data_IF_552325667084
#
_entry.id   IF_552325667084
#
_cell.length_a   1.000
_cell.length_b   1.000
_cell.length_c   1.000
_cell.angle_alpha   90.00
_cell.angle_beta   90.00
_cell.angle_gamma   90.00
#
_symmetry.space_group_name_H-M   'P 1'
#
loop_
_entity.id
_entity.type
_entity.pdbx_description
1 polymer ?
#
# COMPACT_ATOMS: atom_id res chain seq x y z
N UNK A 1 33.35 29.73 25.64
CA UNK A 1 31.65 28.92 25.88
C UNK A 1 31.01 29.03 25.12
N UNK A 2 30.98 27.82 24.01
CA UNK A 2 30.57 26.09 24.67
C UNK A 2 29.13 25.43 24.42
N UNK A 3 28.46 25.92 22.64
CA UNK A 3 27.86 24.66 22.49
C UNK A 3 27.71 24.48 21.68
N UNK A 4 28.14 23.45 20.57
CA UNK A 4 27.72 22.96 19.31
C UNK A 4 26.66 22.23 19.41
N UNK A 5 25.86 22.36 18.92
CA UNK A 5 24.72 21.32 18.64
C UNK A 5 25.18 20.95 17.40
N UNK A 6 25.94 19.70 17.91
CA UNK A 6 26.55 18.67 17.12
C UNK A 6 24.82 17.67 16.46
N UNK A 7 25.09 17.40 14.68
CA UNK A 7 24.36 16.22 14.21
C UNK A 7 22.65 16.24 14.44
N UNK A 8 22.37 16.97 13.56
CA UNK A 8 21.11 16.81 12.26
C UNK A 8 21.26 16.11 11.01
N UNK A 9 20.55 15.02 11.72
CA UNK A 9 20.79 13.56 10.46
C UNK A 9 19.28 13.13 10.49
N UNK A 10 18.98 13.27 9.29
CA UNK A 10 17.86 12.33 8.54
C UNK A 10 16.34 13.02 8.90
N UNK A 11 15.72 13.45 8.13
CA UNK A 11 14.27 14.04 7.27
C UNK A 11 13.43 12.24 7.17
N UNK A 12 13.45 12.11 8.69
CA UNK A 12 12.06 10.59 8.34
C UNK A 12 10.67 11.03 8.24
N UNK A 13 10.18 10.84 7.15
CA UNK A 13 9.01 11.41 7.03
C UNK A 13 8.59 10.03 5.52
N UNK A 14 7.86 9.33 5.79
CA UNK A 14 6.67 8.80 5.90
C UNK A 14 6.85 7.49 6.59
N UNK A 15 7.69 6.87 7.15
CA UNK A 15 7.65 5.83 7.55
C UNK A 15 8.85 5.02 8.85
N UNK A 16 8.27 5.75 9.69
CA UNK A 16 8.94 4.91 11.26
C UNK A 16 8.07 4.75 11.82
N UNK A 17 7.10 3.61 11.87
CA UNK A 17 6.69 2.66 12.99
C UNK A 17 7.40 1.39 12.80
N UNK A 18 8.69 1.29 14.00
CA UNK A 18 9.10 -0.07 14.19
C UNK A 18 9.94 -1.32 13.66
N UNK A 19 11.23 -1.95 14.01
CA UNK A 19 11.66 -2.87 13.75
C UNK A 19 12.09 -3.14 15.24
N UNK A 20 12.79 -5.01 14.81
CA UNK A 20 14.19 -5.50 16.04
C UNK A 20 12.82 -6.69 16.21
N UNK A 21 12.79 -8.20 16.66
CA UNK A 21 14.36 -9.14 16.44
C UNK A 21 13.79 -10.48 16.63
N UNK A 22 14.81 -11.10 15.83
CA UNK A 22 14.70 -12.80 15.81
C UNK A 22 14.05 -13.88 15.16
N UNK A 23 14.00 -14.73 14.86
CA UNK A 23 14.40 -15.71 14.56
C UNK A 23 14.30 -16.86 13.99
N UNK A 24 14.24 -17.69 12.66
CA UNK A 24 14.21 -18.74 12.50
C UNK A 24 13.20 -20.18 12.47
N UNK A 25 12.68 -20.34 11.33
CA UNK A 25 13.15 -22.22 10.72
C UNK A 25 11.82 -22.73 9.83
N UNK A 26 11.90 -22.75 8.70
CA UNK A 26 11.31 -23.48 7.80
C UNK A 26 10.03 -24.56 8.14
N UNK A 27 8.47 -24.22 7.44
CA UNK A 27 7.77 -25.39 6.94
C UNK A 27 7.16 -25.76 6.17
N UNK A 28 6.95 -26.49 5.02
CA UNK A 28 6.15 -26.39 3.62
C UNK A 28 4.77 -26.27 3.83
N UNK A 29 4.53 -25.58 2.33
CA UNK A 29 3.59 -25.07 1.92
C UNK A 29 1.53 -26.12 1.97
N UNK A 30 0.86 -25.44 2.75
CA UNK A 30 -0.45 -26.16 2.07
C UNK A 30 -1.75 -25.39 2.54
N UNK A 31 -1.86 -23.98 2.26
CA UNK A 31 -3.60 -23.57 2.17
C UNK A 31 -3.42 -22.35 1.98
N UNK A 32 -3.95 -20.99 1.19
CA UNK A 32 -3.58 -19.79 1.23
C UNK A 32 -5.25 -19.00 0.96
N UNK A 33 -6.09 -20.05 0.90
CA UNK A 33 -7.36 -19.71 0.12
C UNK A 33 -8.52 -18.53 0.73
N UNK A 34 -7.81 -17.53 1.49
CA UNK A 34 -8.67 -16.40 1.89
C UNK A 34 -7.18 -15.07 2.02
N UNK A 35 -8.08 -14.49 0.63
CA UNK A 35 -7.64 -12.80 0.66
C UNK A 35 -8.48 -11.90 0.61
N UNK A 36 -8.51 -11.04 1.24
CA UNK A 36 -9.59 -10.31 1.23
C UNK A 36 -9.15 -8.63 0.81
N UNK A 37 -9.48 -8.73 -0.03
CA UNK A 37 -9.66 -6.40 -0.52
C UNK A 37 -10.31 -5.64 0.20
N UNK A 38 -9.82 -4.86 -0.34
CA UNK A 38 -10.13 -3.79 0.41
C UNK A 38 -10.92 -2.25 0.49
N UNK A 39 -11.96 -1.17 0.33
CA UNK A 39 -12.21 0.28 -0.12
C UNK A 39 -13.07 0.89 0.64
N UNK A 40 -13.25 2.08 0.87
CA UNK A 40 -14.21 3.13 1.35
C UNK A 40 -14.23 4.74 0.24
N UNK A 41 -15.06 5.22 -0.19
CA UNK A 41 -15.27 6.82 -0.42
C UNK A 41 -16.69 6.93 0.70
N UNK A 42 -16.48 7.88 1.33
CA UNK A 42 -17.56 8.61 1.91
C UNK A 42 -18.95 9.53 0.83
N UNK A 43 -18.40 10.36 0.01
CA UNK A 43 -18.93 11.23 -0.47
C UNK A 43 -18.34 11.31 -2.43
N UNK A 44 -18.82 10.21 -2.75
CA UNK A 44 -19.12 10.90 -4.49
C UNK A 44 -20.71 10.86 -5.16
N UNK A 45 -21.36 11.85 -4.86
CA UNK A 45 -22.86 11.80 -5.76
C UNK A 45 -22.23 11.94 -6.68
N UNK A 46 -21.32 11.14 -7.59
CA UNK A 46 -21.14 11.37 -9.05
C UNK A 46 -20.73 10.20 -9.53
N UNK A 47 -21.12 8.76 -9.07
CA UNK A 47 -20.84 7.42 -10.00
C UNK A 47 -22.22 6.46 -9.83
N UNK A 48 -23.01 6.17 -10.89
CA UNK A 48 -23.78 5.78 -10.70
C UNK A 48 -24.07 4.44 -10.21
N UNK A 49 -25.39 4.31 -9.06
CA UNK A 49 -25.68 3.90 -7.94
C UNK A 49 -25.69 2.21 -8.40
N UNK A 50 -25.31 1.75 -9.64
CA UNK A 50 -26.05 -0.02 -10.53
C UNK A 50 -24.23 -0.81 -10.81
N UNK A 51 -23.03 0.15 -10.50
CA UNK A 51 -21.83 -0.11 -10.58
C UNK A 51 -21.06 -1.28 -9.33
N UNK A 52 -21.78 -1.57 -7.84
CA UNK A 52 -21.25 -1.87 -6.86
C UNK A 52 -21.28 -3.07 -6.52
N UNK A 53 -21.56 -4.61 -6.84
CA UNK A 53 -21.10 -5.89 -6.58
C UNK A 53 -20.44 -6.00 -5.29
N UNK A 54 -20.34 -5.66 -4.11
CA UNK A 54 -19.30 -5.64 -3.36
C UNK A 54 -20.56 -5.62 -2.24
N UNK A 55 -20.16 -6.82 -1.08
CA UNK A 55 -20.78 -6.67 0.53
C UNK A 55 -20.30 -5.90 1.18
N UNK A 56 -21.15 -4.90 1.14
CA UNK A 56 -20.58 -3.87 2.62
C UNK A 56 -21.27 -4.08 3.65
N UNK A 57 -20.29 -4.44 4.69
CA UNK A 57 -20.33 -4.46 5.98
C UNK A 57 -20.63 -3.47 6.41
N UNK A 58 -21.83 -3.12 6.90
CA UNK A 58 -22.20 -1.83 7.69
C UNK A 58 -21.78 -1.80 9.18
N UNK A 59 -20.57 -1.68 9.57
CA UNK A 59 -20.23 -1.44 11.15
C UNK A 59 -20.95 0.21 11.82
N UNK A 60 -21.89 -0.48 12.91
CA UNK A 60 -22.58 0.82 13.72
C UNK A 60 -21.29 1.27 14.52
N UNK A 61 -21.97 2.53 15.28
CA UNK A 61 -21.07 3.22 15.86
C UNK A 61 -20.15 2.26 17.41
N UNK A 62 -18.95 2.33 17.65
CA UNK A 62 -18.18 1.95 18.42
C UNK A 62 -18.49 2.18 19.66
N UNK A 63 -19.94 2.78 19.94
CA UNK A 63 -19.95 3.12 21.74
C UNK A 63 -21.28 2.17 21.79
N UNK A 64 -21.58 1.64 20.65
CA UNK A 64 -23.07 1.05 20.71
C UNK A 64 -23.44 -0.08 20.42
N UNK A 65 -22.06 -0.88 19.73
CA UNK A 65 -22.17 -2.02 19.71
C UNK A 65 -22.61 -3.26 20.98
N UNK A 66 -23.52 -3.33 21.15
CA UNK A 66 -24.25 -4.40 22.14
C UNK A 66 -23.79 -6.03 22.22
N UNK A 67 -22.89 -6.14 21.31
CA UNK A 67 -22.00 -7.25 21.07
C UNK A 67 -20.76 -7.20 21.93
N UNK A 68 -20.73 -7.64 23.47
CA UNK A 68 -19.85 -7.73 24.44
C UNK A 68 -18.66 -7.47 24.19
N UNK A 69 -17.56 -7.09 23.91
CA UNK A 69 -16.87 -6.57 24.55
C UNK A 69 -15.94 -5.01 24.24
N UNK A 70 -16.73 -4.20 24.09
CA UNK A 70 -15.56 -2.95 23.52
C UNK A 70 -14.15 -2.37 24.43
N UNK A 71 -14.42 -3.79 25.75
CA UNK A 71 -12.74 -3.79 26.49
C UNK A 71 -12.18 -4.76 25.50
N UNK A 72 -12.25 -5.77 24.57
CA UNK A 72 -11.16 -6.27 23.34
C UNK A 72 -10.58 -5.48 22.48
N UNK A 73 -10.70 -4.24 22.39
CA UNK A 73 -10.14 -3.33 21.55
C UNK A 73 -9.08 -2.46 21.83
N UNK A 74 -7.95 -3.02 21.70
CA UNK A 74 -6.78 -2.55 22.38
C UNK A 74 -6.69 -0.92 22.10
N UNK A 75 -6.11 0.11 22.80
CA UNK A 75 -6.03 1.71 22.63
C UNK A 75 -5.30 1.57 21.24
N UNK A 76 -4.24 0.81 21.06
CA UNK A 76 -3.26 0.79 19.97
C UNK A 76 -3.44 -0.33 19.42
N UNK A 77 -2.99 -0.04 17.81
CA UNK A 77 -2.70 -1.36 17.25
C UNK A 77 -1.59 -1.19 16.10
N UNK A 78 -1.39 -1.96 15.93
CA UNK A 78 0.20 -2.09 14.93
C UNK A 78 0.56 -3.41 14.15
N UNK A 79 0.00 -3.49 12.99
CA UNK A 79 0.14 -4.82 12.28
C UNK A 79 1.73 -5.70 11.65
N UNK A 80 2.74 -4.66 12.22
CA UNK A 80 4.03 -4.70 12.07
C UNK A 80 4.21 -5.98 13.43
N UNK A 81 3.73 -5.37 14.39
CA UNK A 81 4.19 -5.66 15.82
C UNK A 81 3.24 -7.62 15.94
N UNK A 82 1.93 -7.39 15.12
CA UNK A 82 1.13 -8.02 15.26
C UNK A 82 1.65 -9.21 14.38
N UNK A 83 2.33 -9.19 12.79
CA UNK A 83 2.55 -10.13 11.85
C UNK A 83 4.03 -9.71 12.16
N UNK A 84 5.23 -10.17 12.56
CA UNK A 84 6.40 -9.55 12.45
C UNK A 84 6.98 -10.30 11.58
N UNK A 85 6.69 -11.63 10.95
CA UNK A 85 7.08 -12.39 9.93
C UNK A 85 6.74 -12.15 8.79
N UNK A 86 5.85 -11.00 8.43
CA UNK A 86 5.23 -10.48 7.39
C UNK A 86 5.76 -9.37 7.25
N UNK A 87 7.20 -9.40 6.30
CA UNK A 87 7.95 -8.07 6.08
C UNK A 87 7.72 -7.37 5.37
N UNK A 88 6.63 -7.76 4.54
CA UNK A 88 5.81 -6.57 3.09
C UNK A 88 4.78 -5.47 4.24
N UNK A 89 4.55 -5.74 5.46
CA UNK A 89 3.71 -4.75 6.84
C UNK A 89 4.75 -3.65 6.23
N UNK A 90 5.68 -3.81 6.68
CA UNK A 90 6.99 -2.99 6.83
C UNK A 90 7.57 -2.26 5.81
N UNK A 91 7.63 -2.64 4.89
CA UNK A 91 7.79 -2.72 3.17
C UNK A 91 7.30 -1.41 2.70
N UNK A 92 8.42 -0.48 1.93
CA UNK A 92 7.69 0.87 1.93
C UNK A 92 8.03 0.84 0.64
N UNK A 93 7.49 0.88 -0.21
CA UNK A 93 6.95 1.74 -1.94
C UNK A 93 7.87 3.31 -2.41
N UNK A 94 8.64 3.30 -3.15
CA UNK A 94 8.42 4.68 -3.91
C UNK A 94 7.74 4.22 -5.32
N UNK A 95 6.84 5.03 -5.38
CA UNK A 95 6.17 5.50 -6.46
C UNK A 95 6.76 6.00 -7.84
N UNK A 96 8.39 7.32 -7.44
CA UNK A 96 8.61 7.75 -8.57
C UNK A 96 8.17 8.68 -9.02
N UNK A 97 8.14 9.33 -9.85
CA UNK A 97 7.26 10.80 -10.83
C UNK A 97 6.25 10.07 -11.26
N UNK A 98 5.60 8.94 -10.55
CA UNK A 98 4.45 8.59 -11.27
C UNK A 98 2.90 8.41 -10.01
N UNK A 99 1.72 8.98 -10.37
CA UNK A 99 0.91 8.93 -9.45
C UNK A 99 -0.14 7.48 -9.14
N UNK A 100 0.89 6.45 -8.70
CA UNK A 100 0.54 5.25 -8.83
C UNK A 100 0.12 4.45 -7.32
N UNK A 101 -0.45 5.68 -6.20
CA UNK A 101 -0.72 5.34 -5.04
C UNK A 101 -1.74 4.43 -5.04
N UNK A 102 -2.60 4.42 -6.17
CA UNK A 102 -3.85 3.86 -5.96
C UNK A 102 -3.89 2.23 -6.56
N UNK A 103 -2.46 1.77 -7.28
CA UNK A 103 -2.31 0.64 -7.42
C UNK A 103 -1.52 0.12 -6.29
N UNK A 104 -0.38 0.59 -5.81
CA UNK A 104 1.14 0.66 -4.74
C UNK A 104 0.06 0.39 -3.36
N UNK A 105 -0.88 1.16 -3.29
CA UNK A 105 -1.66 0.51 -1.58
C UNK A 105 -2.42 -0.61 -1.90
N UNK A 106 -3.08 -0.87 -3.24
CA UNK A 106 -4.00 -2.06 -2.91
C UNK A 106 -2.73 -3.28 -3.09
N UNK A 107 -2.02 -3.44 -3.54
CA UNK A 107 -1.04 -4.60 -3.58
C UNK A 107 0.00 -4.55 -2.80
N UNK A 108 0.08 -3.57 -1.81
CA UNK A 108 0.82 -3.49 -0.78
C UNK A 108 -0.04 -4.54 0.54
N UNK A 109 -1.61 -3.85 0.68
CA UNK A 109 -2.78 -4.22 1.40
C UNK A 109 -2.73 -5.78 0.93
N UNK A 110 -2.58 -6.40 -0.46
CA UNK A 110 -2.50 -7.59 -0.65
C UNK A 110 -1.59 -8.14 -0.55
N UNK A 111 -0.02 -7.74 -0.08
CA UNK A 111 1.10 -8.71 -0.12
C UNK A 111 0.96 -9.06 1.32
N UNK A 112 0.20 -7.77 2.01
CA UNK A 112 0.10 -7.70 3.49
C UNK A 112 -0.57 -9.31 4.02
N UNK A 113 -1.81 -9.50 3.41
CA UNK A 113 -2.96 -10.13 3.38
C UNK A 113 -2.35 -11.54 3.19
N UNK A 114 -1.69 -11.73 1.85
CA UNK A 114 -1.23 -13.14 1.86
C UNK A 114 0.03 -13.35 2.36
N UNK A 115 1.05 -12.83 2.87
CA UNK A 115 1.96 -13.18 4.22
C UNK A 115 0.53 -13.55 5.47
N UNK A 116 0.05 -12.91 5.82
CA UNK A 116 -1.44 -13.12 7.27
C UNK A 116 -1.93 -13.97 6.76
N UNK A 117 -2.33 -14.58 5.81
CA UNK A 117 -3.09 -15.64 5.32
C UNK A 117 -2.79 -16.79 5.17
N UNK A 118 -1.19 -16.57 4.65
CA UNK A 118 -0.43 -18.05 4.78
C UNK A 118 0.15 -18.34 6.49
N UNK A 119 -0.06 -17.31 6.90
CA UNK A 119 0.87 -17.12 8.37
C UNK A 119 2.62 -17.61 7.87
N UNK A 120 2.75 -16.56 7.28
CA UNK A 120 4.25 -16.00 6.87
C UNK A 120 4.57 -16.91 5.52
N UNK A 121 4.02 -17.85 5.31
CA UNK A 121 5.16 -18.78 4.38
C UNK A 121 4.82 -18.49 2.76
N UNK A 122 4.39 -17.01 2.46
CA UNK A 122 3.96 -16.35 1.34
C UNK A 122 4.45 -15.05 1.65
N UNK A 123 5.83 -14.75 1.09
CA UNK A 123 6.69 -13.18 1.85
C UNK A 123 6.76 -12.66 0.47
N UNK A 124 6.40 -13.15 -0.89
CA UNK A 124 6.84 -12.87 -1.96
C UNK A 124 5.78 -11.24 -1.93
N UNK A 125 6.65 -9.94 -2.87
CA UNK A 125 6.24 -8.82 -3.19
C UNK A 125 4.77 -9.08 -4.44
N UNK A 126 3.87 -8.70 -4.69
CA UNK A 126 3.06 -8.91 -6.22
C UNK A 126 3.12 -7.12 -6.78
N UNK A 127 3.24 -7.39 -7.84
CA UNK A 127 3.74 -6.31 -8.89
C UNK A 127 2.28 -5.30 -8.61
N UNK A 128 2.68 -4.26 -8.49
CA UNK A 128 2.17 -2.48 -8.67
C UNK A 128 2.44 -2.34 -10.19
N UNK A 129 3.44 -2.82 -10.30
CA UNK A 129 3.38 -2.56 -12.42
C UNK A 129 2.66 -2.97 -13.24
N UNK A 130 2.29 -4.22 -12.79
CA UNK A 130 1.22 -4.86 -13.68
C UNK A 130 -0.29 -4.46 -13.81
N UNK A 131 -0.62 -4.17 -12.46
CA UNK A 131 -2.18 -2.87 -12.64
C UNK A 131 -1.71 -1.38 -12.55
N UNK A 132 -0.67 -0.89 -12.23
CA UNK A 132 -0.74 0.44 -13.30
C UNK A 132 -0.68 0.23 -14.94
N UNK A 133 0.23 -0.92 -15.38
CA UNK A 133 0.43 -0.75 -16.58
C UNK A 133 -0.54 -1.32 -17.51
N UNK A 134 -1.25 -2.81 -17.06
CA UNK A 134 -2.02 -3.39 -17.66
C UNK A 134 -3.99 -3.33 -17.05
N UNK A 135 -3.96 -2.45 -16.39
CA UNK A 135 -5.48 -2.14 -16.14
C UNK A 135 -6.00 -0.86 -16.72
N UNK A 136 -7.01 -1.28 -17.79
CA UNK A 136 -7.41 -0.12 -18.73
C UNK A 136 -8.51 0.89 -17.85
N UNK A 137 -9.29 -0.02 -17.52
CA UNK A 137 -10.30 -0.04 -16.49
C UNK A 137 -9.95 0.82 -15.17
N UNK A 138 -8.99 1.28 -15.19
CA UNK A 138 -8.35 1.56 -13.45
C UNK A 138 -7.94 2.84 -13.67
N UNK A 139 -8.18 3.84 -14.51
CA UNK A 139 -7.62 5.29 -14.84
C UNK A 139 -6.90 5.46 -15.59
N UNK A 140 -5.84 6.69 -15.22
CA UNK A 140 -4.96 6.97 -16.61
C UNK A 140 -3.57 6.66 -16.33
N UNK A 141 -2.82 5.52 -15.52
CA UNK A 141 -1.78 4.71 -15.19
C UNK A 141 -1.27 5.76 -14.10
N UNK A 142 0.15 6.02 -14.49
CA UNK A 142 0.35 7.30 -14.09
C UNK A 142 0.27 8.84 -13.75
N UNK A 143 -1.11 9.07 -14.46
CA UNK A 143 -2.05 9.94 -14.25
C UNK A 143 -3.25 9.81 -12.85
N UNK A 144 -3.16 8.62 -12.48
CA UNK A 144 -3.85 8.31 -11.14
C UNK A 144 -5.11 7.44 -11.79
N UNK A 145 -5.45 7.12 -10.80
CA UNK A 145 -6.43 5.97 -10.67
C UNK A 145 -7.17 5.39 -9.57
N UNK A 146 -7.62 4.39 -9.54
CA UNK A 146 -8.88 4.17 -8.40
C UNK A 146 -8.46 2.43 -7.66
N UNK A 147 -8.44 2.81 -6.98
CA UNK A 147 -8.21 1.35 -5.53
C UNK A 147 -9.37 0.60 -6.06
N UNK A 148 -10.68 1.14 -5.86
CA UNK A 148 -11.82 0.11 -5.72
C UNK A 148 -11.41 -0.82 -8.20
N UNK A 149 -11.29 -0.41 -8.40
CA UNK A 149 -11.14 -0.45 -9.85
C UNK A 149 -9.68 -1.69 -9.76
N UNK A 150 -8.54 -1.86 -8.96
CA UNK A 150 -7.86 -2.28 -9.09
C UNK A 150 -7.68 -3.58 -8.39
N UNK A 151 -8.81 -3.59 -7.46
CA UNK A 151 -9.05 -4.50 -6.20
C UNK A 151 -9.69 -5.61 -7.51
N UNK A 152 -10.91 -4.76 -8.41
CA UNK A 152 -11.48 -5.54 -9.02
C UNK A 152 -10.87 -6.17 -10.52
N UNK A 153 -9.68 -5.91 -10.76
CA UNK A 153 -8.81 -6.01 -11.70
C UNK A 153 -7.77 -7.34 -11.29
N UNK A 154 -7.79 -6.88 -10.15
CA UNK A 154 -7.21 -8.31 -9.49
C UNK A 154 -7.86 -9.81 -9.20
N UNK A 155 -9.17 -9.37 -8.93
CA UNK A 155 -10.39 -10.45 -8.61
C UNK A 155 -10.26 -10.91 -9.87
N UNK A 156 -10.44 -10.35 -11.42
CA UNK A 156 -10.76 -10.84 -12.47
C UNK A 156 -9.77 -11.37 -13.07
N UNK A 157 -8.53 -10.39 -13.39
CA UNK A 157 -7.49 -10.83 -14.02
C UNK A 157 -6.49 -10.92 -13.38
N UNK A 158 -6.10 -10.85 -12.41
CA UNK A 158 -5.01 -10.97 -11.19
C UNK A 158 -3.52 -10.42 -11.43
N UNK A 159 -2.37 -10.60 -10.58
CA UNK A 159 -1.41 -10.39 -11.10
C UNK A 159 -0.40 -11.20 -10.54
N UNK A 160 1.00 -11.00 -11.00
CA UNK A 160 2.23 -11.63 -10.85
C UNK A 160 2.82 -10.95 -9.79
N UNK A 161 4.21 -11.93 -9.30
CA UNK A 161 5.51 -11.20 -8.72
C UNK A 161 6.21 -10.05 -8.49
N UNK A 162 6.83 -9.13 -8.19
CA UNK A 162 7.18 -7.87 -8.60
C UNK A 162 7.42 -6.88 -7.61
N UNK A 163 9.05 -7.30 -7.04
CA UNK A 163 9.47 -5.89 -6.15
C UNK A 163 9.48 -4.67 -6.68
N UNK A 164 10.77 -3.87 -5.85
CA UNK A 164 11.27 -2.60 -6.02
C UNK A 164 12.13 -2.40 -7.40
N UNK A 165 11.91 -1.30 -7.77
CA UNK A 165 12.85 -0.92 -8.72
C UNK A 165 14.24 -1.31 -8.72
N UNK A 166 14.77 -2.12 -9.84
CA UNK A 166 16.37 -2.63 -9.47
C UNK A 166 16.24 -3.84 -9.04
N UNK A 167 15.51 -4.13 -7.85
CA UNK A 167 15.26 -5.15 -6.73
C UNK A 167 15.94 -6.54 -7.57
N UNK A 168 15.36 -6.30 -9.18
CA UNK A 168 15.09 -8.28 -9.87
C UNK A 168 14.11 -9.14 -9.12
N UNK A 169 13.65 -8.30 -7.98
CA UNK A 169 12.36 -9.49 -7.74
C UNK A 169 11.27 -9.88 -8.05
N UNK A 170 11.14 -11.07 -8.11
CA UNK A 170 10.00 -11.65 -8.78
C UNK A 170 9.43 -11.09 -10.55
N UNK A 171 8.04 -11.95 -11.33
CA UNK A 171 8.46 -11.62 -12.60
C UNK A 171 8.16 -10.70 -13.27
N UNK A 172 8.24 -9.25 -12.25
CA UNK A 172 7.25 -7.67 -13.12
C UNK A 172 7.91 -6.77 -12.14
N UNK A 173 9.51 -6.63 -11.66
CA UNK A 173 9.65 -5.52 -10.54
C UNK A 173 9.30 -4.00 -10.80
N UNK A 174 9.18 -2.63 -10.41
CA UNK A 174 8.64 -1.73 -10.36
C UNK A 174 9.63 -0.96 -11.60
N UNK A 175 8.89 -0.68 -12.26
CA UNK A 175 9.36 0.40 -13.63
C UNK A 175 10.33 1.37 -13.36
N UNK A 176 9.31 2.06 -12.83
CA UNK A 176 9.26 3.60 -12.64
C UNK A 176 10.52 4.22 -11.29
N UNK A 177 11.55 4.95 -12.10
CA UNK A 177 12.81 5.59 -10.72
C UNK A 177 12.18 6.12 -9.46
N UNK A 178 12.86 5.53 -8.26
CA UNK A 178 12.55 6.35 -7.51
C UNK A 178 13.07 8.10 -7.10
N UNK A 179 12.14 8.62 -6.88
CA UNK A 179 12.44 9.83 -6.68
C UNK A 179 12.26 10.52 -5.33
N UNK A 180 12.59 11.62 -4.63
CA UNK A 180 12.57 12.36 -3.39
C UNK A 180 11.65 13.75 -3.75
N UNK A 181 10.23 13.42 -2.39
CA UNK A 181 9.59 14.24 -2.57
C UNK A 181 9.75 15.47 -2.24
N UNK A 182 11.03 15.85 -1.51
CA UNK A 182 11.74 17.02 -0.76
C UNK A 182 12.17 17.95 -1.81
N UNK A 183 11.73 19.14 -1.40
CA UNK A 183 12.33 20.42 -1.89
C UNK A 183 13.91 20.51 -2.02
N UNK A 184 14.49 20.21 -0.67
CA UNK A 184 15.94 20.35 -0.60
C UNK A 184 16.65 19.35 -1.65
N UNK A 185 17.06 19.88 -2.48
CA UNK A 185 18.23 19.52 -3.47
C UNK A 185 18.81 17.81 -2.73
N UNK A 186 18.88 16.95 -3.93
CA UNK A 186 19.47 15.80 -3.81
C UNK A 186 20.43 15.69 -2.31
N UNK A 187 19.56 15.30 -1.43
CA UNK A 187 20.47 15.25 -0.07
C UNK A 187 21.53 13.37 0.06
N UNK A 188 22.61 13.65 -0.31
CA UNK A 188 23.69 12.60 -0.47
C UNK A 188 23.28 11.39 0.56
N UNK A 189 22.94 11.91 1.71
CA UNK A 189 22.26 11.39 2.76
C UNK A 189 21.17 10.69 2.90
N UNK A 190 19.93 10.75 2.03
CA UNK A 190 18.90 10.65 1.44
C UNK A 190 18.86 9.22 1.45
N UNK A 191 18.53 8.20 2.21
CA UNK A 191 18.12 6.50 1.95
C UNK A 191 17.93 6.24 0.46
N UNK A 192 17.57 7.00 -0.39
CA UNK A 192 17.44 6.67 -1.90
C UNK A 192 18.50 7.35 -2.32
N UNK A 193 19.38 7.42 -2.13
CA UNK A 193 20.83 8.21 -2.61
C UNK A 193 20.35 9.41 -3.65
N UNK A 194 21.52 9.57 -4.65
CA UNK A 194 21.17 10.58 -5.41
C UNK A 194 19.86 10.40 -6.87
N UNK A 195 18.83 10.03 -6.03
CA UNK A 195 17.17 10.13 -6.93
C UNK A 195 17.26 11.63 -7.00
N UNK A 196 16.77 12.00 -7.94
CA UNK A 196 16.11 13.35 -8.46
C UNK A 196 15.27 13.79 -7.53
N UNK A 197 14.62 15.22 -7.17
CA UNK A 197 13.57 14.90 -7.14
C UNK A 197 11.94 14.77 -8.00
N UNK A 198 10.98 14.65 -6.95
CA UNK A 198 10.12 14.24 -7.82
C UNK A 198 8.91 15.53 -8.02
N UNK A 199 8.82 15.94 -9.63
CA UNK A 199 8.16 16.75 -10.02
C UNK A 199 8.21 17.22 -11.47
N UNK A 200 7.79 18.13 -12.28
CA UNK A 200 7.82 18.54 -13.63
C UNK A 200 5.96 17.78 -14.00
N UNK A 201 6.28 16.82 -15.53
CA UNK A 201 5.35 15.91 -15.92
C UNK A 201 5.64 14.57 -15.18
N UNK A 202 4.46 14.01 -15.32
CA UNK A 202 4.18 12.78 -14.63
C UNK A 202 4.72 11.98 -15.73
N UNK A 203 5.87 10.88 -15.30
CA UNK A 203 6.22 9.62 -15.77
C UNK A 203 5.47 9.21 -17.09
N UNK A 204 5.32 8.73 -18.73
CA UNK A 204 4.67 7.98 -19.52
C UNK A 204 4.09 6.59 -18.81
N UNK A 205 2.72 6.39 -18.65
CA UNK A 205 2.61 5.04 -18.09
C UNK A 205 3.46 4.01 -18.65
N UNK A 206 4.10 2.86 -18.05
CA UNK A 206 4.96 2.11 -18.86
C UNK A 206 3.92 0.88 -19.89
N UNK A 207 4.45 0.10 -20.83
CA UNK A 207 3.01 -0.10 -21.82
C UNK A 207 2.89 -1.71 -21.05
N UNK A 208 1.78 -2.00 -21.09
CA UNK A 208 1.51 -3.51 -20.45
C UNK A 208 2.48 -4.56 -21.20
N UNK A 209 3.36 -4.94 -20.34
CA UNK A 209 3.82 -6.42 -20.63
C UNK A 209 3.27 -7.72 -20.57
N UNK A 210 2.92 -8.77 -20.95
CA UNK A 210 2.34 -9.80 -20.93
C UNK A 210 3.74 -11.05 -20.52
N UNK A 211 4.91 -10.45 -20.41
CA UNK A 211 5.32 -11.58 -19.79
C UNK A 211 6.62 -11.32 -18.62
N UNK A 212 7.59 -11.68 -17.86
CA UNK A 212 8.08 -11.65 -16.91
C UNK A 212 9.49 -11.15 -17.73
N UNK A 213 9.33 -9.49 -17.70
CA UNK A 213 10.91 -9.30 -18.35
C UNK A 213 12.10 -8.97 -17.05
N UNK A 214 11.75 -9.66 -15.84
CA UNK A 214 13.03 -9.74 -14.82
C UNK A 214 13.70 -11.22 -15.32
N UNK A 215 14.47 -11.06 -16.02
CA UNK A 215 15.72 -12.34 -16.44
C UNK A 215 16.49 -13.09 -15.45
N UNK A 216 15.69 -12.70 -14.38
CA UNK A 216 16.76 -13.76 -13.29
C UNK A 216 15.56 -14.16 -12.57
N UNK A 217 14.21 -14.16 -12.67
CA UNK A 217 13.13 -15.08 -12.48
C UNK A 217 12.92 -15.87 -13.46
N UNK A 218 12.49 -17.17 -12.97
CA UNK A 218 12.47 -18.60 -13.61
C UNK A 218 11.04 -18.99 -13.86
N UNK A 219 10.42 -18.10 -13.43
CA UNK A 219 8.47 -18.65 -13.27
C UNK A 219 8.25 -18.28 -14.84
N UNK A 220 6.64 -18.91 -15.31
CA UNK A 220 6.62 -18.44 -16.35
C UNK A 220 5.38 -17.41 -15.69
N UNK A 221 5.25 -16.25 -16.91
CA UNK A 221 3.97 -15.29 -16.65
C UNK A 221 3.07 -15.93 -16.50
N UNK A 222 2.06 -16.60 -17.02
CA UNK A 222 0.75 -17.43 -16.96
C UNK A 222 0.40 -18.22 -15.97
N UNK A 223 1.72 -18.87 -15.18
CA UNK A 223 1.58 -20.02 -14.17
C UNK A 223 1.68 -19.59 -12.83
N UNK A 224 2.56 -18.18 -12.59
CA UNK A 224 2.29 -16.97 -11.71
C UNK A 224 1.00 -16.15 -11.42
N UNK A 225 -0.03 -16.00 -11.91
CA UNK A 225 -1.05 -15.54 -11.89
C UNK A 225 -2.24 -16.10 -10.94
N UNK A 226 -1.84 -14.75 -10.00
CA UNK A 226 -2.76 -14.77 -8.26
C UNK A 226 -3.67 -13.87 -8.95
N UNK A 227 -5.17 -14.51 -8.12
CA UNK A 227 -6.05 -13.51 -8.38
C UNK A 227 -6.93 -13.13 -6.91
N UNK A 228 -7.32 -12.23 -6.47
CA UNK A 228 -8.27 -11.82 -5.09
C UNK A 228 -9.14 -12.73 -5.47
N UNK A 229 -10.04 -13.77 -4.32
CA UNK A 229 -11.65 -14.06 -4.24
C UNK A 229 -12.27 -13.55 -4.29
N UNK A 230 -12.36 -12.28 -3.52
CA UNK A 230 -13.77 -11.37 -3.17
C UNK A 230 -12.99 -10.29 -2.47
N UNK A 231 -13.84 -8.98 -2.72
CA UNK A 231 -13.76 -7.85 -2.58
C UNK A 231 -14.74 -7.55 -1.50
N UNK A 232 -14.41 -6.91 0.09
CA UNK A 232 -15.35 -6.16 0.60
C UNK A 232 -15.02 -4.91 1.17
N UNK A 233 -15.78 -3.76 1.65
CA UNK A 233 -15.69 -2.47 2.09
C UNK A 233 -16.17 -2.65 3.53
N UNK A 234 -15.70 -1.92 4.18
CA UNK A 234 -16.06 -1.61 5.76
C UNK A 234 -15.98 -0.46 6.14
N UNK A 235 -16.42 0.28 7.20
CA UNK A 235 -16.50 1.57 7.79
C UNK A 235 -16.46 1.31 9.19
N UNK A 236 -16.04 2.13 9.98
CA UNK A 236 -16.20 2.63 11.40
C UNK A 236 -15.40 1.39 12.04
N UNK A 237 -16.22 0.54 12.89
CA UNK A 237 -15.61 -0.40 13.82
C UNK A 237 -15.23 -1.79 13.28
N UNK A 238 -16.13 -2.11 12.40
CA UNK A 238 -15.84 -2.72 11.09
C UNK A 238 -14.54 -2.90 10.43
N UNK A 239 -13.97 -1.40 10.39
CA UNK A 239 -12.64 -1.52 9.83
C UNK A 239 -11.69 -1.69 10.98
N UNK A 240 -11.98 -1.24 12.56
CA UNK A 240 -10.78 -1.57 13.03
C UNK A 240 -10.56 -3.36 13.60
N UNK A 241 -12.03 -3.73 13.37
CA UNK A 241 -12.14 -5.49 13.91
C UNK A 241 -11.49 -5.78 12.57
N UNK A 242 -11.65 -5.38 10.96
CA UNK A 242 -11.12 -5.91 9.87
C UNK A 242 -9.67 -6.02 9.90
N UNK A 243 -8.73 -5.05 10.26
CA UNK A 243 -7.36 -4.85 10.65
C UNK A 243 -6.92 -5.53 11.45
N UNK A 244 -7.39 -6.04 12.59
CA UNK A 244 -6.71 -6.74 13.31
C UNK A 244 -6.96 -8.62 13.10
N UNK A 245 -8.00 -8.36 12.35
CA UNK A 245 -7.96 -10.04 12.21
C UNK A 245 -7.66 -10.26 11.13
N UNK A 246 -7.69 -9.47 10.05
CA UNK A 246 -7.20 -9.40 8.37
C UNK A 246 -6.33 -8.97 8.12
N UNK A 247 -5.86 -7.93 8.74
CA UNK A 247 -4.61 -7.29 8.23
C UNK A 247 -4.88 -5.89 7.71
N UNK A 248 -3.71 -5.03 7.18
CA UNK A 248 -3.40 -3.83 6.68
C UNK A 248 -4.61 -4.03 5.68
N UNK A 249 -5.33 -2.42 5.11
CA UNK A 249 -6.44 -2.55 4.43
C UNK A 249 -5.83 -0.85 3.37
N UNK A 250 -6.62 -1.02 2.40
CA UNK A 250 -6.42 0.71 1.99
C UNK A 250 -7.54 1.39 2.12
N UNK A 251 -7.08 2.83 2.41
CA UNK A 251 -7.89 3.96 2.24
C UNK A 251 -7.23 5.09 1.66
N UNK A 252 -8.24 5.85 1.72
CA UNK A 252 -8.08 7.23 0.40
C UNK A 252 -8.29 8.68 0.96
N UNK A 253 -7.18 9.35 1.28
CA UNK A 253 -7.53 10.28 2.09
C UNK A 253 -7.37 11.86 1.02
N UNK A 254 -7.85 13.03 1.44
CA UNK A 254 -8.26 14.52 0.86
C UNK A 254 -6.49 14.59 1.33
N UNK A 255 -5.52 15.36 0.95
CA UNK A 255 -4.37 16.15 0.87
C UNK A 255 -4.40 17.57 0.73
N UNK A 256 -4.14 17.98 1.12
CA UNK A 256 -3.35 19.42 1.38
C UNK A 256 -1.95 20.25 1.26
N UNK A 257 -1.86 21.24 0.84
CA UNK A 257 -0.30 21.29 0.90
C UNK A 257 0.26 21.45 2.00
N UNK A 258 -0.59 22.26 2.79
CA UNK A 258 0.53 21.47 4.29
C UNK A 258 0.89 19.92 4.53
N UNK A 259 0.01 18.89 4.49
CA UNK A 259 0.42 17.67 4.11
C UNK A 259 1.77 17.68 4.03
N UNK A 260 1.96 17.77 2.68
CA UNK A 260 3.79 18.14 2.20
C UNK A 260 4.62 18.07 3.11
N UNK A 261 4.63 19.27 3.90
CA UNK A 261 5.44 19.90 4.91
C UNK A 261 5.47 18.83 6.18
N UNK A 262 4.40 17.98 6.33
CA UNK A 262 4.41 17.15 7.28
C UNK A 262 5.60 16.49 8.22
N UNK A 263 6.05 16.70 9.13
CA UNK A 263 7.12 16.07 9.71
C UNK A 263 7.03 14.90 10.83
N UNK A 264 6.31 15.02 11.79
CA UNK A 264 5.68 13.79 12.75
C UNK A 264 4.68 14.39 13.72
N UNK A 265 4.03 13.59 14.41
CA UNK A 265 2.47 13.37 15.05
C UNK A 265 1.36 12.84 14.70
N UNK A 266 0.63 13.56 14.78
CA UNK A 266 -0.77 13.25 14.02
C UNK A 266 -0.99 14.79 13.09
N UNK A 267 -0.98 14.48 11.86
CA UNK A 267 -1.40 15.29 11.10
C UNK A 267 -3.22 15.48 11.34
N UNK A 268 -3.25 16.87 11.23
CA UNK A 268 -4.71 17.64 10.92
C UNK A 268 -4.56 18.64 10.26
N UNK A 269 -5.37 18.64 9.16
CA UNK A 269 -5.29 19.99 8.01
C UNK A 269 -5.44 21.49 8.87
N UNK A 270 -4.96 22.10 9.03
CA UNK A 270 -4.88 23.85 9.34
C UNK A 270 -4.43 24.76 8.40
N UNK A 271 -3.83 24.22 7.24
CA UNK A 271 -3.54 25.64 5.90
C UNK A 271 -3.23 25.24 4.59
N UNK A 272 -3.73 26.03 3.29
CA UNK A 272 -3.11 25.55 2.69
C UNK A 272 -4.59 24.80 1.80
N UNK A 273 -4.32 25.22 0.06
CA UNK A 273 -5.30 24.38 -0.65
C UNK A 273 -5.34 22.64 -0.89
N UNK A 274 -6.56 22.19 -1.16
CA UNK A 274 -6.61 21.45 -1.45
C UNK A 274 -5.73 21.09 -2.82
N UNK A 275 -4.82 19.55 -2.78
CA UNK A 275 -4.39 19.13 -3.52
C UNK A 275 -4.87 18.29 -4.64
N UNK A 276 -5.75 17.31 -3.89
CA UNK A 276 -6.12 15.79 -4.48
C UNK A 276 -6.28 15.06 -3.35
N UNK A 277 -6.66 13.35 -3.94
CA UNK A 277 -6.59 12.58 -3.10
C UNK A 277 -5.33 11.68 -2.82
N UNK A 278 -4.63 10.69 -1.77
CA UNK A 278 -4.23 10.00 -1.80
C UNK A 278 -4.93 8.60 -1.03
N UNK A 279 -4.27 7.62 -1.75
CA UNK A 279 -4.56 6.30 -1.49
C UNK A 279 -3.03 5.90 -0.68
N UNK A 280 -3.58 5.32 0.30
CA UNK A 280 -2.95 4.85 1.44
C UNK A 280 -2.80 3.29 2.16
N UNK A 281 -2.03 2.92 2.63
CA UNK A 281 -2.48 1.65 3.25
C UNK A 281 -2.32 1.45 5.18
N UNK A 282 -3.35 1.80 5.62
CA UNK A 282 -3.78 1.56 7.10
C UNK A 282 -3.27 0.09 7.90
N UNK A 283 -2.45 0.75 8.47
CA UNK A 283 -1.84 -0.91 9.69
C UNK A 283 -2.04 -0.72 10.96
N UNK A 284 -2.55 0.21 11.57
CA UNK A 284 -2.80 1.11 12.74
C UNK A 284 -3.12 2.04 13.24
#
# INVERSE_FOLDING_TARGET
>A
MGRQLQNITDIKILFHIMLKVAGVNSFHTNDHKKLVGTFYHPDADILDHEAFEGTAVNGGDCDNDGDGDANEVPESFDARYHWFDCISISHIWNQGNCAADWAISVTSAMNDRICIASKGNITALYSPQKVVSCCEDCGNGCNGGYTAAAWRYILKKGIVTGGDYGSNEGCQPWLVQPCNASTTSADPSSVLGPHGVCGGDPVATPKCDLSCYNAQHKGKYLDEIIKAKRIFTFDGCAARKNLRKHGPYVVTMRVYEDFLAYKSGVYHHVTGDYLGLLSVRMIG
#
